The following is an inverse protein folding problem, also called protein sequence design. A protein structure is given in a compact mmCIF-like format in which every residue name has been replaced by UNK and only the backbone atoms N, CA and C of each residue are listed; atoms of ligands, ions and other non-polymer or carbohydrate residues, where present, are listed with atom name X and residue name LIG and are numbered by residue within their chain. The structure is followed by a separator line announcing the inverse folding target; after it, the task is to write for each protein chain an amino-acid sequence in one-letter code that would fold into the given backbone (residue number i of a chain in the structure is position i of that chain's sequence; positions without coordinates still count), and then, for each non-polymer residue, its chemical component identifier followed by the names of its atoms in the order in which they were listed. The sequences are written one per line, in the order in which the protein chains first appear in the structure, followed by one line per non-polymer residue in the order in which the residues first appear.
data_IF_912700640617
#
_entry.id   IF_912700640617
#
_cell.length_a   1.000
_cell.length_b   1.000
_cell.length_c   1.000
_cell.angle_alpha   90.00
_cell.angle_beta   90.00
_cell.angle_gamma   90.00
#
_symmetry.space_group_name_H-M   'P 1'
#
loop_
_entity.id
_entity.type
_entity.pdbx_description
1 polymer ?
#
# COMPACT_ATOMS: atom_id res chain seq x y z
N UNK A 1 19.73 23.28 20.50
CA UNK A 1 20.05 21.88 19.52
C UNK A 1 19.16 23.24 18.08
N UNK A 2 20.68 23.28 17.01
CA UNK A 2 20.07 24.32 15.93
C UNK A 2 19.27 23.09 15.04
N UNK A 3 18.22 23.71 14.41
CA UNK A 3 17.50 22.88 13.71
C UNK A 3 18.28 22.58 12.38
N UNK A 4 19.33 20.95 12.14
CA UNK A 4 20.11 20.89 11.07
C UNK A 4 18.82 20.68 9.74
N UNK A 5 18.74 21.63 9.13
CA UNK A 5 18.47 21.44 7.51
C UNK A 5 19.40 20.15 6.69
N UNK A 6 17.86 19.17 6.21
CA UNK A 6 18.58 18.13 5.86
C UNK A 6 17.71 17.59 4.19
N UNK A 7 17.77 17.04 3.67
CA UNK A 7 16.68 16.74 2.33
C UNK A 7 16.30 15.32 2.74
N UNK A 8 15.19 15.21 2.15
CA UNK A 8 14.29 13.49 2.23
C UNK A 8 13.76 13.57 1.07
N UNK A 9 13.85 12.24 0.59
CA UNK A 9 13.02 12.34 -1.24
C UNK A 9 12.26 10.65 -1.05
N UNK A 10 10.56 10.68 -0.97
CA UNK A 10 10.57 9.55 -1.08
C UNK A 10 9.72 9.37 -3.04
N UNK A 11 9.32 7.94 -3.01
CA UNK A 11 9.12 7.82 -4.80
C UNK A 11 7.54 7.26 -4.53
N UNK A 12 6.82 7.41 -5.50
CA UNK A 12 5.63 6.74 -5.96
C UNK A 12 5.51 6.17 -7.18
N UNK A 13 4.46 5.10 -7.81
CA UNK A 13 4.26 4.84 -8.89
C UNK A 13 2.88 4.84 -8.87
N UNK A 14 2.50 4.89 -10.13
CA UNK A 14 0.87 4.90 -10.74
C UNK A 14 0.63 3.24 -10.88
N UNK A 15 -0.74 2.69 -10.89
CA UNK A 15 -1.21 1.65 -10.93
C UNK A 15 -1.19 1.13 -11.90
N UNK A 16 -0.48 1.86 -13.61
CA UNK A 16 0.00 1.16 -14.50
C UNK A 16 1.28 0.93 -14.55
N UNK A 17 2.40 1.20 -13.49
CA UNK A 17 3.48 0.76 -13.23
C UNK A 17 3.48 -0.84 -12.91
N UNK A 18 4.66 -1.61 -13.81
CA UNK A 18 4.18 -3.20 -13.92
C UNK A 18 4.11 -3.88 -12.52
N UNK A 19 4.88 -3.69 -11.58
CA UNK A 19 4.71 -4.32 -10.16
C UNK A 19 2.94 -3.94 -10.09
N UNK A 20 2.59 -2.56 -9.86
CA UNK A 20 1.56 -2.57 -9.17
C UNK A 20 0.51 -3.20 -10.00
N UNK A 21 0.73 -3.43 -11.12
CA UNK A 21 -0.63 -4.02 -12.27
C UNK A 21 -0.38 -5.65 -11.53
N UNK A 22 0.70 -6.27 -11.22
CA UNK A 22 0.72 -7.29 -10.42
C UNK A 22 0.03 -7.42 -9.20
N UNK A 23 0.29 -6.34 -8.32
CA UNK A 23 -0.06 -6.00 -7.23
C UNK A 23 -1.99 -6.35 -7.34
N UNK A 24 -2.57 -5.43 -7.98
CA UNK A 24 -3.96 -4.59 -8.17
C UNK A 24 -4.21 -6.23 -8.89
N UNK A 25 -3.79 -7.21 -10.13
CA UNK A 25 -4.40 -8.19 -10.26
C UNK A 25 -4.50 -9.45 -9.03
N UNK A 26 -3.78 -9.31 -7.88
CA UNK A 26 -3.31 -10.23 -7.08
C UNK A 26 -4.41 -10.09 -6.03
N UNK A 27 -4.66 -8.52 -5.54
CA UNK A 27 -5.45 -7.98 -4.90
C UNK A 27 -7.40 -8.65 -5.02
N UNK A 28 -7.49 -8.07 -6.95
CA UNK A 28 -8.48 -8.70 -7.47
C UNK A 28 -9.08 -10.30 -7.30
N UNK A 29 -8.33 -11.09 -6.87
CA UNK A 29 -8.37 -12.26 -7.34
C UNK A 29 -8.96 -12.84 -5.13
N UNK A 30 -7.84 -12.11 -4.34
CA UNK A 30 -8.08 -11.82 -3.05
C UNK A 30 -9.46 -11.49 -2.83
N UNK A 31 -9.92 -10.14 -2.94
CA UNK A 31 -11.49 -10.11 -3.13
C UNK A 31 -12.07 -10.84 -4.12
N UNK A 32 -12.13 -11.67 -4.40
CA UNK A 32 -13.19 -12.87 -5.48
C UNK A 32 -13.00 -13.75 -4.12
N UNK A 33 -12.07 -13.92 -3.68
CA UNK A 33 -12.12 -15.29 -2.48
C UNK A 33 -12.33 -14.94 -0.94
N UNK A 34 -13.10 -13.53 -0.82
CA UNK A 34 -12.96 -13.15 0.45
C UNK A 34 -14.84 -12.89 0.05
N UNK A 35 -15.12 -12.14 -1.17
CA UNK A 35 -16.57 -12.51 -1.49
C UNK A 35 -17.19 -13.44 -1.55
N UNK A 36 -16.32 -15.04 -1.03
CA UNK A 36 -17.58 -15.98 -1.00
C UNK A 36 -18.29 -16.23 0.01
N UNK A 37 -18.84 -17.14 0.12
CA UNK A 37 -19.37 -17.66 1.43
C UNK A 37 -17.92 -18.12 2.54
N UNK A 38 -18.49 -17.96 3.98
CA UNK A 38 -17.47 -18.26 4.88
C UNK A 38 -15.83 -17.39 4.35
N UNK A 39 -15.89 -16.62 4.25
CA UNK A 39 -14.46 -15.85 3.97
C UNK A 39 -13.61 -15.99 5.04
N UNK A 40 -13.68 -16.50 6.70
CA UNK A 40 -12.82 -16.31 7.26
C UNK A 40 -12.05 -17.68 7.08
N UNK A 41 -12.73 -18.66 6.70
CA UNK A 41 -11.99 -19.96 6.10
C UNK A 41 -11.09 -19.40 4.83
N UNK A 42 -11.65 -18.57 3.42
CA UNK A 42 -10.98 -19.06 2.89
C UNK A 42 -9.25 -17.81 2.72
N UNK A 43 -9.01 -18.57 2.20
CA UNK A 43 -6.85 -18.78 1.78
C UNK A 43 -6.58 -18.35 0.32
N UNK A 44 -5.45 -17.33 0.61
CA UNK A 44 -4.74 -16.92 -1.19
C UNK A 44 -3.91 -16.10 -0.42
N UNK A 45 -2.79 -17.23 -1.02
CA UNK A 45 -1.34 -16.86 -1.34
C UNK A 45 -0.81 -16.57 -2.88
N UNK A 46 -0.83 -15.76 -3.25
CA UNK A 46 -0.84 -15.47 -4.52
C UNK A 46 0.32 -14.42 -5.59
N UNK A 47 1.35 -14.86 -6.28
CA UNK A 47 1.75 -13.90 -6.87
C UNK A 47 1.54 -13.66 -8.20
N UNK A 48 1.69 -12.26 -8.69
CA UNK A 48 1.62 -12.35 -9.98
C UNK A 48 2.78 -12.05 -10.86
N UNK A 49 3.02 -12.45 -11.72
CA UNK A 49 4.19 -11.58 -12.85
C UNK A 49 3.48 -11.19 -14.07
N UNK A 50 4.01 -9.91 -14.75
CA UNK A 50 3.42 -9.54 -15.98
C UNK A 50 4.65 -9.12 -16.91
N UNK A 51 4.68 -9.38 -17.87
CA UNK A 51 6.25 -8.85 -19.01
C UNK A 51 5.15 -8.46 -20.58
N UNK A 52 5.82 -8.46 -21.61
CA UNK A 52 5.32 -8.41 -22.55
C UNK A 52 4.03 -9.54 -23.00
N UNK A 53 2.97 -8.81 -23.20
CA UNK A 53 2.06 -9.50 -23.70
C UNK A 53 1.78 -10.68 -22.64
N UNK A 54 1.96 -10.91 -21.79
CA UNK A 54 1.95 -12.04 -20.51
C UNK A 54 1.47 -11.67 -19.75
N UNK A 55 0.51 -12.84 -18.98
CA UNK A 55 0.20 -12.61 -17.30
C UNK A 55 0.09 -13.83 -16.77
N UNK A 56 0.71 -14.19 -15.56
CA UNK A 56 1.27 -14.73 -15.00
C UNK A 56 0.75 -15.58 -13.51
N UNK A 57 -0.25 -16.04 -13.61
CA UNK A 57 -0.36 -16.08 -11.56
C UNK A 57 -0.26 -17.73 -11.09
N UNK A 58 0.54 -17.76 -9.78
CA UNK A 58 1.20 -18.59 -9.14
C UNK A 58 0.89 -18.71 -7.51
N UNK A 59 0.69 -19.92 -7.09
CA UNK A 59 0.06 -19.61 -5.59
C UNK A 59 -0.55 -20.82 -4.97
N UNK A 60 -1.42 -20.55 -3.98
CA UNK A 60 -2.31 -21.89 -3.06
C UNK A 60 -3.33 -20.75 -2.70
N UNK A 61 -4.19 -21.57 -2.77
CA UNK A 61 -5.96 -21.06 -2.56
C UNK A 61 -6.59 -22.28 -1.87
N UNK A 62 -7.21 -22.07 -0.64
CA UNK A 62 -8.54 -22.21 -0.32
C UNK A 62 -9.62 -21.40 -0.73
N UNK A 63 -10.93 -21.56 -1.05
CA UNK A 63 -11.95 -21.64 -0.78
C UNK A 63 -13.36 -22.38 -0.69
N UNK A 64 -14.72 -22.18 -0.52
CA UNK A 64 -15.60 -22.74 -0.27
C UNK A 64 -15.89 -23.91 -1.16
N UNK A 65 -16.42 -25.13 -0.78
CA UNK A 65 -16.56 -26.44 -1.51
C UNK A 65 -17.24 -25.72 -2.94
N UNK A 66 -16.75 -26.62 -3.79
CA UNK A 66 -17.52 -25.87 -5.22
C UNK A 66 -17.63 -24.86 -5.91
N UNK A 67 -16.42 -23.75 -4.89
CA UNK A 67 -16.05 -22.38 -5.72
C UNK A 67 -14.64 -22.88 -6.75
N UNK A 68 -15.09 -22.02 -7.96
CA UNK A 68 -13.90 -22.00 -8.78
C UNK A 68 -13.81 -20.72 -9.30
N UNK A 69 -12.78 -19.76 -9.43
CA UNK A 69 -12.26 -18.87 -9.21
C UNK A 69 -11.91 -18.63 -10.56
N UNK A 70 -12.38 -17.42 -11.36
CA UNK A 70 -12.21 -17.48 -13.24
C UNK A 70 -10.99 -16.65 -12.66
N UNK A 71 -9.63 -16.69 -12.44
CA UNK A 71 -8.04 -16.09 -12.66
C UNK A 71 -7.70 -15.36 -13.34
N UNK A 72 -8.45 -15.85 -15.34
CA UNK A 72 -8.23 -15.17 -16.22
C UNK A 72 -8.81 -13.62 -16.42
N UNK A 73 -10.19 -14.07 -15.92
CA UNK A 73 -11.62 -12.88 -16.17
C UNK A 73 -10.98 -11.92 -15.26
N UNK A 74 -10.38 -11.92 -14.17
CA UNK A 74 -10.14 -11.42 -13.04
C UNK A 74 -8.94 -10.41 -13.58
N UNK A 75 -7.89 -11.17 -13.71
CA UNK A 75 -6.83 -10.34 -14.58
C UNK A 75 -6.94 -9.32 -15.99
N UNK A 76 -7.82 -10.01 -16.67
CA UNK A 76 -8.47 -8.82 -17.79
C UNK A 76 -9.20 -7.87 -17.02
N UNK A 77 -10.25 -8.00 -15.64
CA UNK A 77 -10.47 -6.90 -15.89
C UNK A 77 -10.27 -6.01 -14.59
N UNK A 78 -9.04 -6.42 -14.17
CA UNK A 78 -7.85 -5.46 -13.44
C UNK A 78 -7.21 -4.35 -14.35
N UNK A 79 -6.87 -5.58 -15.47
CA UNK A 79 -5.80 -4.60 -16.68
C UNK A 79 -6.41 -3.59 -17.35
N UNK A 80 -7.85 -4.29 -17.57
CA UNK A 80 -8.91 -2.82 -18.04
C UNK A 80 -9.48 -1.56 -17.27
N UNK A 81 -9.50 -2.00 -15.97
CA UNK A 81 -9.35 -0.97 -15.39
C UNK A 81 -8.44 -0.15 -15.16
N UNK A 82 -6.95 -0.51 -15.14
CA UNK A 82 -6.00 -0.05 -15.19
C UNK A 82 -5.74 1.22 -16.75
N UNK A 83 -6.81 0.47 -17.70
CA UNK A 83 -6.44 0.81 -19.24
C UNK A 83 -5.66 0.79 -20.12
N UNK A 84 -5.05 -0.92 -20.12
CA UNK A 84 -4.07 -0.98 -20.57
C UNK A 84 -4.48 -1.39 -22.11
N UNK A 85 -4.41 -0.54 -23.21
CA UNK A 85 -5.03 -0.74 -24.80
C UNK A 85 -3.60 -0.62 -25.62
N UNK A 86 -2.58 -1.18 -25.04
CA UNK A 86 -1.26 -0.93 -26.38
C UNK A 86 -1.01 -2.05 -26.75
N UNK A 87 -0.27 -2.15 -28.26
CA UNK A 87 -0.22 -3.42 -29.08
C UNK A 87 0.57 -5.11 -28.15
N UNK A 88 1.01 -4.59 -27.20
CA UNK A 88 1.67 -5.36 -26.68
C UNK A 88 1.81 -5.97 -25.12
N UNK A 89 0.57 -4.97 -24.88
CA UNK A 89 -0.30 -5.14 -23.37
C UNK A 89 -1.49 -4.85 -23.54
N UNK A 90 -2.49 -6.12 -24.02
CA UNK A 90 -3.91 -5.39 -24.14
C UNK A 90 -4.79 -5.86 -22.89
N UNK A 91 -5.99 -5.46 -22.53
CA UNK A 91 -6.64 -6.49 -21.35
C UNK A 91 -7.70 -7.43 -22.21
N UNK A 92 -7.56 -7.51 -23.55
CA UNK A 92 -8.49 -8.54 -24.24
C UNK A 92 -7.32 -9.66 -24.60
N UNK A 93 -5.86 -9.14 -24.92
CA UNK A 93 -5.09 -10.29 -25.86
C UNK A 93 -4.00 -10.43 -25.21
N UNK A 94 -3.71 -10.38 -23.92
CA UNK A 94 -2.36 -10.87 -23.62
C UNK A 94 -2.48 -12.36 -23.11
N UNK A 95 -2.04 -13.16 -23.01
CA UNK A 95 -1.60 -14.34 -22.57
C UNK A 95 -1.65 -15.20 -21.48
N UNK A 96 -2.38 -15.64 -20.94
CA UNK A 96 -2.93 -15.85 -19.07
C UNK A 96 -2.15 -17.13 -19.41
N UNK A 97 -1.66 -17.55 -18.07
CA UNK A 97 -0.88 -18.79 -17.78
C UNK A 97 -1.14 -18.81 -15.81
N UNK A 98 -1.79 -20.20 -15.82
CA UNK A 98 -2.35 -20.40 -14.12
C UNK A 98 -1.13 -21.24 -14.18
N UNK A 99 -0.47 -21.08 -12.39
CA UNK A 99 -0.35 -22.84 -12.16
C UNK A 99 -0.43 -22.21 -10.06
N UNK A 100 -1.77 -22.08 -9.96
CA UNK A 100 -2.42 -21.65 -8.90
C UNK A 100 -2.73 -23.56 -8.60
N UNK A 101 -2.62 -23.62 -7.44
CA UNK A 101 -2.88 -25.03 -7.44
C UNK A 101 -3.89 -25.10 -5.38
N UNK A 102 -4.71 -25.69 -4.69
CA UNK A 102 -5.30 -25.72 -3.65
C UNK A 102 -3.82 -25.95 -2.61
N UNK A 103 -4.41 -25.10 -1.20
CA UNK A 103 -3.11 -25.20 0.01
C UNK A 103 -2.93 -26.60 0.69
N UNK A 104 -1.56 -26.94 1.10
CA UNK A 104 -1.36 -27.68 1.21
C UNK A 104 -1.76 -27.81 2.70
N UNK A 105 -2.22 -29.05 3.23
CA UNK A 105 -2.74 -30.23 4.36
C UNK A 105 -1.67 -29.81 5.74
N UNK A 106 -0.57 -29.57 5.35
CA UNK A 106 0.45 -29.22 6.44
C UNK A 106 0.62 -27.98 6.73
N UNK A 107 0.28 -27.06 5.57
CA UNK A 107 -0.10 -25.61 6.12
C UNK A 107 -0.89 -25.21 6.89
N UNK A 108 -2.21 -25.89 6.38
CA UNK A 108 -3.59 -25.86 7.04
C UNK A 108 -3.49 -26.53 8.70
N UNK A 109 -2.76 -27.52 8.82
CA UNK A 109 -2.57 -27.83 10.33
C UNK A 109 -2.25 -27.15 11.12
N UNK A 110 -0.93 -26.12 11.02
CA UNK A 110 -0.45 -24.99 11.44
C UNK A 110 -1.12 -23.70 11.63
N UNK A 111 -2.04 -23.67 10.79
CA UNK A 111 -3.11 -22.06 10.57
C UNK A 111 -4.33 -21.82 11.42
N UNK A 112 -4.88 -23.10 11.11
CA UNK A 112 -6.19 -23.33 11.40
C UNK A 112 -6.31 -23.46 13.06
N UNK A 113 -7.77 -23.32 13.50
CA UNK A 113 -7.53 -23.52 15.25
C UNK A 113 -8.44 -24.71 15.39
N UNK A 114 -7.91 -25.60 16.27
CA UNK A 114 -8.03 -26.65 16.45
C UNK A 114 -8.37 -26.41 18.26
N UNK A 115 -9.67 -27.34 18.32
CA UNK A 115 -10.04 -27.81 20.03
C UNK A 115 -9.49 -26.41 21.10
N UNK A 116 -10.16 -25.66 20.74
CA UNK A 116 -9.97 -24.11 21.89
C UNK A 116 -8.69 -23.95 21.87
N UNK A 117 -8.11 -23.86 20.58
CA UNK A 117 -6.57 -22.95 20.72
C UNK A 117 -7.31 -22.16 19.98
N UNK A 118 -6.37 -20.39 20.66
CA UNK A 118 -6.42 -19.61 19.15
C UNK A 118 -5.38 -19.72 17.79
N UNK A 119 -6.03 -19.05 16.88
CA UNK A 119 -5.56 -19.43 15.53
C UNK A 119 -4.33 -19.03 15.92
N UNK A 120 -3.22 -19.56 15.31
CA UNK A 120 -1.42 -19.10 15.02
C UNK A 120 -1.22 -17.94 13.94
N UNK A 121 -0.23 -17.37 14.54
CA UNK A 121 0.11 -16.62 13.20
C UNK A 121 0.48 -17.88 12.29
N UNK A 122 0.53 -17.41 10.55
CA UNK A 122 0.60 -18.49 9.70
C UNK A 122 2.39 -18.26 8.77
N UNK A 123 2.95 -17.54 9.94
CA UNK A 123 4.20 -17.18 9.37
C UNK A 123 4.95 -16.82 10.36
N UNK A 124 6.23 -16.51 10.53
CA UNK A 124 6.88 -15.45 11.18
C UNK A 124 7.17 -14.02 10.68
N UNK A 125 7.47 -12.91 11.26
CA UNK A 125 7.75 -11.65 10.43
C UNK A 125 8.12 -10.62 11.55
N UNK A 126 8.23 -9.48 11.22
CA UNK A 126 8.30 -8.35 12.07
C UNK A 126 7.78 -7.66 10.87
N UNK A 127 6.61 -6.35 11.33
CA UNK A 127 5.40 -5.91 10.51
C UNK A 127 6.42 -4.06 11.13
N UNK A 128 5.79 -3.33 10.60
CA UNK A 128 6.40 -2.28 11.60
C UNK A 128 4.69 -0.90 10.98
N UNK A 129 4.42 -0.38 11.76
CA UNK A 129 3.62 0.53 11.99
C UNK A 129 4.61 1.98 12.05
N UNK A 130 4.07 3.40 11.23
CA UNK A 130 4.28 4.35 11.67
C UNK A 130 3.29 5.92 11.47
N UNK A 131 3.39 7.02 11.81
CA UNK A 131 2.86 8.09 11.82
C UNK A 131 3.15 9.27 12.14
N UNK A 132 3.25 10.61 11.82
CA UNK A 132 3.76 11.76 11.95
C UNK A 132 2.63 12.54 11.87
N UNK A 133 2.72 14.26 12.29
CA UNK A 133 2.12 14.98 11.99
C UNK A 133 2.49 16.06 10.76
N UNK A 134 3.12 15.41 9.99
CA UNK A 134 3.48 16.15 8.79
C UNK A 134 2.45 16.29 7.95
N UNK A 135 1.66 15.63 7.79
CA UNK A 135 0.21 15.52 6.87
C UNK A 135 -1.01 15.71 7.29
N UNK A 136 -2.21 15.73 6.51
CA UNK A 136 -3.33 15.95 7.30
C UNK A 136 -4.13 14.41 7.46
N UNK A 137 -3.43 13.50 6.79
CA UNK A 137 -3.58 11.77 7.10
C UNK A 137 -2.88 11.13 7.86
N UNK A 138 -1.82 11.80 8.75
CA UNK A 138 -0.38 11.51 9.53
C UNK A 138 0.30 10.76 8.67
N UNK A 139 1.32 11.06 7.58
CA UNK A 139 1.83 10.50 6.30
C UNK A 139 2.90 11.37 6.21
N UNK A 140 4.01 10.76 6.43
CA UNK A 140 5.30 11.30 5.73
C UNK A 140 4.73 12.46 4.51
N UNK A 141 5.66 13.44 4.44
CA UNK A 141 4.82 13.93 3.30
C UNK A 141 5.74 14.27 1.99
N UNK A 142 6.87 13.37 1.88
CA UNK A 142 7.33 13.51 0.25
C UNK A 142 6.52 12.04 -0.16
N UNK A 143 6.09 10.99 0.94
CA UNK A 143 5.44 10.01 0.22
C UNK A 143 4.12 10.27 -0.12
N UNK A 144 3.37 10.91 0.82
CA UNK A 144 2.21 11.66 0.40
C UNK A 144 2.01 12.38 -0.93
N UNK A 145 2.75 12.83 -1.27
CA UNK A 145 2.53 14.10 -2.33
C UNK A 145 3.03 13.53 -3.59
N UNK A 146 3.87 12.41 -3.26
CA UNK A 146 4.09 11.63 -4.68
C UNK A 146 3.18 10.80 -5.22
N UNK A 147 2.59 10.41 -3.92
CA UNK A 147 0.92 9.30 -4.11
C UNK A 147 0.11 10.10 -5.16
N UNK A 148 0.02 11.49 -4.50
CA UNK A 148 -1.37 12.24 -4.69
C UNK A 148 -1.57 13.30 -6.30
N UNK A 149 0.45 13.32 -6.77
CA UNK A 149 0.64 13.76 -7.99
C UNK A 149 0.14 12.86 -9.02
N UNK A 150 -0.10 11.24 -8.47
CA UNK A 150 0.09 10.26 -9.53
C UNK A 150 -1.43 10.17 -9.26
N UNK A 151 -2.24 10.14 -8.19
CA UNK A 151 -3.56 9.83 -8.34
C UNK A 151 -4.28 11.02 -9.24
N UNK A 152 -4.15 12.05 -8.58
CA UNK A 152 -4.27 13.45 -9.77
C UNK A 152 -4.50 13.23 -11.06
N UNK A 153 -3.13 12.85 -11.17
CA UNK A 153 -2.74 12.84 -13.02
C UNK A 153 -3.76 11.22 -13.58
N UNK A 154 -3.98 10.22 -12.47
CA UNK A 154 -4.67 8.72 -13.26
C UNK A 154 -6.24 8.96 -13.13
N UNK A 155 -6.54 9.98 -12.34
CA UNK A 155 -8.01 10.22 -12.44
C UNK A 155 -8.68 11.09 -13.51
N UNK A 156 -7.45 12.25 -14.14
CA UNK A 156 -7.62 13.05 -14.64
C UNK A 156 -7.83 12.16 -16.29
N UNK A 157 -6.82 11.37 -16.24
CA UNK A 157 -6.77 10.54 -17.09
C UNK A 157 -7.88 9.30 -17.35
N UNK A 158 -8.34 8.66 -15.98
CA UNK A 158 -9.51 7.80 -16.60
C UNK A 158 -11.26 8.53 -17.00
N UNK A 159 -11.28 10.09 -16.17
CA UNK A 159 -11.65 10.65 -16.41
C UNK A 159 -12.01 11.64 -18.03
N UNK A 160 -11.06 11.46 -18.89
CA UNK A 160 -10.56 11.78 -19.93
C UNK A 160 -10.86 13.18 -20.31
N UNK A 161 -10.18 14.05 -18.86
CA UNK A 161 -10.02 15.74 -18.72
C UNK A 161 -9.01 15.96 -19.23
N UNK A 162 -7.33 14.94 -19.54
CA UNK A 162 -6.79 15.35 -20.31
C UNK A 162 -6.69 13.98 -21.08
N UNK A 163 -5.12 13.88 -22.21
CA UNK A 163 -5.35 12.81 -23.49
C UNK A 163 -3.88 13.07 -23.51
N UNK A 164 -3.12 11.49 -24.42
CA UNK A 164 -1.96 11.34 -24.57
C UNK A 164 -1.47 10.74 -23.62
N UNK A 165 -1.65 10.89 -22.19
CA UNK A 165 -1.11 10.25 -21.18
C UNK A 165 -1.82 8.65 -20.86
N UNK A 166 -0.87 8.04 -20.70
CA UNK A 166 -0.96 6.60 -20.51
C UNK A 166 -0.87 5.74 -18.99
N UNK A 167 -1.34 4.77 -18.92
CA UNK A 167 -0.76 4.07 -17.37
C UNK A 167 -0.18 4.57 -16.89
N UNK A 168 1.38 4.14 -17.54
CA UNK A 168 2.66 3.97 -16.28
C UNK A 168 2.84 5.56 -16.28
N UNK A 169 3.72 5.49 -14.88
CA UNK A 169 3.77 6.93 -14.46
C UNK A 169 4.58 6.53 -12.88
N UNK A 170 5.77 7.14 -12.92
CA UNK A 170 6.44 7.32 -11.75
C UNK A 170 6.53 9.12 -11.24
N UNK A 171 6.61 8.97 -9.73
CA UNK A 171 6.39 10.21 -9.12
C UNK A 171 7.66 10.50 -7.94
N UNK A 172 8.87 11.36 -7.91
CA UNK A 172 9.33 11.28 -6.92
C UNK A 172 9.40 12.83 -6.11
N UNK A 173 9.20 12.98 -4.94
CA UNK A 173 8.94 14.56 -3.93
C UNK A 173 10.44 14.68 -3.36
N UNK A 174 11.18 15.35 -2.81
CA UNK A 174 12.51 15.52 -2.36
C UNK A 174 12.13 17.02 -1.46
N UNK A 175 11.94 16.73 -0.63
CA UNK A 175 11.12 18.05 0.47
C UNK A 175 12.56 18.51 1.58
N UNK A 176 12.68 19.47 2.09
CA UNK A 176 13.88 20.40 2.64
C UNK A 176 13.39 20.22 4.18
N UNK A 177 13.80 19.62 4.76
CA UNK A 177 13.28 20.11 6.42
C UNK A 177 14.31 20.86 7.38
N UNK A 178 13.54 21.20 8.04
CA UNK A 178 14.62 21.96 9.73
C UNK A 178 13.48 20.95 10.44
N UNK A 179 14.66 20.68 11.48
CA UNK A 179 14.53 19.61 12.23
C UNK A 179 13.25 19.00 12.12
N UNK A 180 11.84 18.44 12.55
CA UNK A 180 11.03 17.69 12.35
C UNK A 180 10.46 17.67 10.90
N UNK A 181 10.32 19.37 10.74
CA UNK A 181 9.45 19.96 9.68
C UNK A 181 9.65 20.14 8.75
N UNK A 182 8.67 19.32 7.42
CA UNK A 182 9.60 19.91 5.86
C UNK A 182 8.87 21.24 6.20
N UNK A 183 9.88 21.96 5.19
CA UNK A 183 9.52 23.77 4.99
C UNK A 183 9.75 24.25 3.89
N UNK A 184 10.33 23.09 2.30
CA UNK A 184 10.45 23.34 1.65
C UNK A 184 10.20 22.02 0.31
N UNK A 185 9.80 22.22 -0.80
CA UNK A 185 10.03 21.10 -2.11
C UNK A 185 10.93 21.82 -2.77
N UNK A 186 12.44 21.16 -2.87
CA UNK A 186 13.61 21.56 -3.81
C UNK A 186 13.49 20.96 -5.13
N UNK A 187 12.89 19.14 -5.22
CA UNK A 187 12.38 18.76 -6.90
C UNK A 187 11.58 17.69 -6.77
N UNK A 188 11.22 17.84 -7.97
CA UNK A 188 10.08 16.57 -8.19
C UNK A 188 10.32 15.90 -9.36
N UNK A 189 10.08 15.38 -9.86
CA UNK A 189 10.34 14.07 -10.75
C UNK A 189 9.02 13.57 -11.02
N UNK A 190 8.81 13.96 -11.98
CA UNK A 190 7.38 13.38 -13.00
C UNK A 190 7.92 12.50 -14.06
N UNK A 191 8.11 11.26 -14.38
CA UNK A 191 8.03 10.19 -15.62
C UNK A 191 6.67 9.62 -15.61
N UNK A 192 5.78 10.35 -16.97
CA UNK A 192 4.77 9.52 -17.71
C UNK A 192 4.66 8.87 -18.78
N UNK A 193 4.51 8.00 -18.75
CA UNK A 193 3.85 7.47 -20.66
C UNK A 193 3.21 8.40 -21.55
N UNK A 194 3.34 8.15 -22.76
CA UNK A 194 3.02 9.16 -23.48
C UNK A 194 2.32 8.80 -24.65
N UNK A 195 1.04 9.21 -25.63
CA UNK A 195 1.75 8.85 -26.96
C UNK A 195 2.34 9.42 -28.17
N UNK A 196 3.08 8.74 -28.64
CA UNK A 196 3.62 9.10 -29.78
C UNK A 196 3.49 10.80 -30.60
N UNK A 197 1.93 11.20 -30.40
CA UNK A 197 1.91 12.52 -30.63
C UNK A 197 2.10 13.43 -30.08
N UNK A 198 2.60 12.92 -28.62
CA UNK A 198 2.86 14.59 -28.19
C UNK A 198 4.25 15.13 -27.98
N UNK A 199 4.94 15.73 -28.07
CA UNK A 199 5.95 16.32 -27.96
C UNK A 199 6.73 16.45 -26.53
N UNK A 200 7.83 16.53 -25.82
CA UNK A 200 8.46 16.43 -24.67
C UNK A 200 7.30 17.78 -23.69
N UNK A 201 7.64 18.85 -24.11
CA UNK A 201 6.66 20.18 -24.07
C UNK A 201 5.00 19.96 -23.76
N UNK A 202 4.58 19.43 -24.66
CA UNK A 202 3.14 18.80 -24.45
C UNK A 202 2.66 18.19 -23.19
N UNK A 203 3.67 17.06 -22.62
CA UNK A 203 3.43 16.59 -21.62
C UNK A 203 3.67 17.29 -20.41
N UNK A 204 4.64 17.96 -20.28
CA UNK A 204 5.14 19.04 -19.29
C UNK A 204 3.91 19.93 -19.02
N UNK A 205 3.33 20.87 -20.07
CA UNK A 205 2.36 21.34 -19.74
C UNK A 205 1.46 20.83 -19.28
N UNK A 206 1.12 19.56 -20.14
CA UNK A 206 -0.63 18.87 -19.08
C UNK A 206 -0.08 18.52 -17.49
N UNK A 207 1.79 17.85 -17.35
CA UNK A 207 1.92 17.45 -15.87
C UNK A 207 2.22 18.40 -14.81
N UNK A 208 2.44 19.37 -15.23
CA UNK A 208 3.16 20.72 -14.36
C UNK A 208 1.53 21.08 -13.54
N UNK A 209 0.68 21.56 -14.20
CA UNK A 209 -0.71 21.27 -13.03
C UNK A 209 -1.14 20.45 -11.88
N UNK A 210 -0.60 19.09 -11.93
CA UNK A 210 -1.07 18.43 -11.02
C UNK A 210 0.16 18.42 -10.22
N UNK A 211 1.26 18.58 -10.39
CA UNK A 211 2.46 18.94 -9.26
C UNK A 211 2.07 20.43 -8.63
N UNK A 212 1.55 21.14 -9.15
CA UNK A 212 0.85 22.64 -8.54
C UNK A 212 -0.15 22.17 -7.51
N UNK A 213 -1.32 21.27 -8.00
CA UNK A 213 -2.24 21.25 -7.36
C UNK A 213 -1.85 20.06 -6.30
N UNK A 214 -1.23 19.45 -6.27
CA UNK A 214 -0.62 18.49 -4.88
C UNK A 214 0.13 19.15 -4.03
N UNK A 215 0.82 19.59 -4.36
CA UNK A 215 2.01 20.52 -3.09
C UNK A 215 1.39 22.00 -2.36
N UNK A 216 1.76 22.24 -0.96
CA UNK A 216 1.38 23.70 -1.08
C UNK A 216 2.08 25.13 -1.55
N UNK A 217 1.45 25.79 -2.18
CA UNK A 217 1.79 26.84 -2.87
C UNK A 217 3.25 27.94 -2.50
N UNK A 218 3.55 27.70 -1.00
CA UNK A 218 4.68 28.13 -0.21
C UNK A 218 5.53 27.14 -0.32
N UNK A 219 5.90 26.16 -1.09
CA UNK A 219 6.69 25.42 -0.94
C UNK A 219 7.13 25.30 -2.07
N UNK A 220 6.52 25.79 -3.14
CA UNK A 220 6.81 25.31 -4.85
C UNK A 220 7.88 26.71 -5.36
N UNK A 221 8.24 27.75 -4.23
CA UNK A 221 8.98 29.35 -5.10
C UNK A 221 10.01 28.60 -6.28
N UNK A 222 10.88 27.82 -5.52
CA UNK A 222 12.37 27.86 -6.20
C UNK A 222 12.10 26.05 -6.90
N UNK A 223 11.55 25.12 -6.48
CA UNK A 223 11.39 23.55 -6.95
C UNK A 223 11.75 23.82 -8.22
N UNK A 224 12.75 22.95 -8.43
CA UNK A 224 12.91 22.26 -9.84
C UNK A 224 11.78 21.22 -10.45
N UNK A 225 10.97 21.38 -11.97
CA UNK A 225 10.62 19.89 -11.98
C UNK A 225 11.45 19.73 -13.57
N UNK A 226 11.66 17.92 -12.96
CA UNK A 226 11.78 16.88 -13.78
C UNK A 226 11.00 15.90 -14.93
N UNK A 227 10.51 16.47 -15.29
CA UNK A 227 9.27 15.78 -16.33
C UNK A 227 9.90 15.22 -17.14
N UNK A 228 9.88 13.60 -17.92
CA UNK A 228 10.47 12.95 -18.56
C UNK A 228 11.86 13.50 -19.10
N UNK A 229 12.79 13.32 -17.45
CA UNK A 229 14.00 13.84 -17.86
C UNK A 229 15.02 12.70 -18.79
N UNK A 230 14.64 11.68 -18.92
CA UNK A 230 15.19 10.67 -20.28
C UNK A 230 14.81 11.07 -21.23
N UNK A 231 13.95 11.69 -21.67
CA UNK A 231 13.45 12.17 -23.18
C UNK A 231 11.83 11.10 -23.26
N UNK A 232 11.79 10.86 -24.20
CA UNK A 232 10.19 10.39 -25.01
C UNK A 232 9.90 9.17 -24.03
N UNK A 233 8.52 8.77 -23.72
CA UNK A 233 8.06 8.15 -22.87
C UNK A 233 6.69 6.87 -23.39
N UNK A 234 7.21 5.90 -24.47
CA UNK A 234 6.00 6.00 -25.68
C UNK A 234 6.02 4.43 -25.25
N UNK A 235 6.88 3.57 -24.94
CA UNK A 235 6.85 2.36 -24.72
C UNK A 235 6.70 2.13 -22.98
N UNK A 236 5.73 1.62 -22.26
CA UNK A 236 5.83 1.51 -20.81
C UNK A 236 5.04 0.54 -20.14
N UNK A 237 4.68 0.28 -18.72
CA UNK A 237 3.87 -0.70 -18.33
C UNK A 237 4.36 -2.13 -18.56
N UNK A 238 3.94 -3.47 -18.69
CA UNK A 238 4.28 -4.80 -18.73
C UNK A 238 5.24 -5.07 -20.15
N UNK A 239 4.84 -3.72 -21.21
CA UNK A 239 5.61 -3.94 -22.38
C UNK A 239 7.26 -3.60 -22.08
N UNK A 240 7.48 -2.42 -21.28
CA UNK A 240 8.83 -2.04 -21.12
C UNK A 240 9.43 -2.09 -20.10
N UNK A 241 8.65 -3.06 -19.09
CA UNK A 241 9.58 -4.00 -17.76
C UNK A 241 8.74 -4.93 -17.33
N UNK A 242 9.23 -6.24 -16.69
CA UNK A 242 8.40 -7.05 -15.97
C UNK A 242 8.22 -6.34 -14.79
N UNK A 243 7.28 -6.64 -14.13
CA UNK A 243 6.29 -6.54 -13.06
C UNK A 243 6.29 -8.07 -12.21
N UNK A 244 6.32 -8.09 -10.80
CA UNK A 244 6.21 -9.14 -10.06
C UNK A 244 5.04 -8.81 -8.72
N UNK A 245 4.31 -9.51 -8.13
CA UNK A 245 3.61 -8.85 -6.96
C UNK A 245 4.76 -8.53 -5.92
N UNK A 246 4.79 -7.14 -5.09
CA UNK A 246 5.55 -7.21 -3.61
C UNK A 246 7.02 -6.90 -3.77
N UNK A 247 6.62 -6.04 -5.11
CA UNK A 247 8.22 -5.27 -5.69
C UNK A 247 8.18 -3.81 -5.33
N UNK A 248 7.00 -2.90 -4.86
CA UNK A 248 6.65 -2.04 -3.99
C UNK A 248 6.69 -1.76 -2.76
N UNK A 249 7.00 -2.46 -1.98
CA UNK A 249 6.68 -2.49 -0.76
C UNK A 249 6.95 -1.12 0.42
N UNK A 250 7.95 -0.52 -0.09
CA UNK A 250 8.32 0.75 0.68
C UNK A 250 7.53 1.75 -0.30
N UNK A 251 7.09 2.01 -1.32
CA UNK A 251 5.83 2.64 -1.85
C UNK A 251 4.33 2.37 -0.82
N UNK A 252 4.74 1.25 -1.09
CA UNK A 252 3.10 0.73 -0.12
C UNK A 252 2.86 1.16 1.07
N UNK A 253 3.39 1.64 1.74
CA UNK A 253 4.33 1.94 3.16
C UNK A 253 4.47 3.29 3.31
N UNK A 254 5.75 3.54 4.00
CA UNK A 254 6.26 4.99 4.16
C UNK A 254 7.12 5.60 3.04
N UNK A 255 7.44 5.23 2.38
CA UNK A 255 8.32 5.95 1.12
C UNK A 255 10.03 5.88 1.70
N UNK A 256 10.57 5.04 3.10
CA UNK A 256 11.59 4.83 3.47
C UNK A 256 11.82 6.09 4.73
N UNK A 257 10.55 6.49 5.19
CA UNK A 257 10.93 7.49 6.50
C UNK A 257 10.26 6.54 7.95
N UNK A 258 10.15 5.24 7.75
CA UNK A 258 10.18 4.42 9.29
C UNK A 258 10.52 2.87 8.22
N UNK A 259 11.28 1.89 9.10
CA UNK A 259 11.60 0.46 9.03
C UNK A 259 10.61 -0.54 7.83
N UNK A 260 10.94 -1.39 7.29
CA UNK A 260 10.29 -2.13 6.89
C UNK A 260 10.39 -3.56 7.42
N UNK A 261 9.45 -4.44 7.33
CA UNK A 261 9.70 -5.88 7.97
C UNK A 261 10.08 -6.99 6.93
N UNK A 262 10.12 -6.22 5.34
CA UNK A 262 10.04 -7.10 4.47
C UNK A 262 8.95 -7.52 4.16
N UNK A 263 7.73 -8.21 4.30
CA UNK A 263 6.63 -8.87 4.10
C UNK A 263 5.90 -7.78 3.11
N UNK A 264 5.49 -8.04 2.05
CA UNK A 264 4.11 -8.14 1.26
C UNK A 264 3.22 -8.02 1.44
N UNK A 265 2.03 -7.16 1.02
CA UNK A 265 0.48 -6.82 1.36
C UNK A 265 0.25 -7.62 0.08
N UNK A 266 -0.19 -6.90 -0.93
CA UNK A 266 -0.69 -7.78 -2.00
C UNK A 266 -0.81 -9.30 -2.41
N UNK A 267 -2.28 -9.77 -2.74
CA UNK A 267 -2.09 -11.08 -3.01
C UNK A 267 -2.16 -12.29 -1.91
N UNK A 268 -2.33 -11.82 -0.67
CA UNK A 268 -2.43 -12.31 0.57
C UNK A 268 -3.84 -11.86 1.53
N UNK A 269 -4.80 -12.61 1.62
CA UNK A 269 -5.47 -12.93 2.62
C UNK A 269 -5.28 -12.44 4.05
N UNK A 270 -5.86 -12.03 4.62
CA UNK A 270 -5.58 -11.05 6.16
C UNK A 270 -5.47 -12.04 7.09
N UNK A 271 -5.70 -13.52 7.09
CA UNK A 271 -4.44 -14.35 8.10
C UNK A 271 -2.95 -14.18 7.95
N UNK A 272 -2.62 -13.38 6.77
CA UNK A 272 -1.19 -13.10 6.96
C UNK A 272 -0.81 -12.12 7.49
N UNK A 273 0.36 -12.13 8.43
CA UNK A 273 0.60 -10.79 9.27
C UNK A 273 1.48 -10.36 9.00
N UNK A 274 1.99 -10.48 8.20
CA UNK A 274 2.39 -9.34 6.82
C UNK A 274 2.01 -8.34 6.29
N UNK A 275 0.42 -8.50 6.27
CA UNK A 275 -0.28 -7.71 6.17
C UNK A 275 -1.30 -7.31 7.39
N UNK A 276 -2.24 -8.54 7.71
CA UNK A 276 -2.73 -7.95 8.95
C UNK A 276 -2.01 -7.22 9.82
N UNK A 277 -0.93 -7.45 10.63
CA UNK A 277 -0.28 -7.13 11.74
C UNK A 277 0.73 -5.61 11.35
N UNK A 278 0.63 -5.22 9.70
CA UNK A 278 1.55 -4.05 9.38
C UNK A 278 0.05 -3.09 9.29
N UNK A 279 -1.13 -3.53 8.82
CA UNK A 279 -2.18 -2.79 9.41
C UNK A 279 -2.74 -2.37 10.75
N UNK A 280 -2.67 -3.35 12.00
CA UNK A 280 -2.78 -3.05 12.88
C UNK A 280 -1.77 -2.05 13.34
N UNK A 281 -0.49 -2.28 13.27
CA UNK A 281 0.95 -1.39 13.61
C UNK A 281 0.32 0.13 12.91
N UNK A 282 0.00 0.16 11.84
CA UNK A 282 -0.61 1.95 10.99
C UNK A 282 -1.72 2.13 12.07
N UNK A 283 -2.30 1.45 12.36
CA UNK A 283 -3.51 1.67 12.93
C UNK A 283 -3.26 2.49 14.30
N UNK A 284 -2.46 1.89 14.86
CA UNK A 284 -2.18 1.98 16.48
C UNK A 284 -1.26 3.15 16.53
N UNK A 285 0.14 3.45 15.37
CA UNK A 285 0.81 4.55 15.44
C UNK A 285 -0.03 5.27 14.78
N UNK A 286 -1.18 5.56 14.18
CA UNK A 286 -2.06 6.32 13.87
C UNK A 286 -2.58 7.36 14.92
N UNK A 287 -3.23 6.32 15.36
CA UNK A 287 -4.46 6.78 16.54
C UNK A 287 -3.69 7.41 18.04
N UNK A 288 -2.00 6.45 18.13
CA UNK A 288 -1.42 7.15 19.12
C UNK A 288 -0.91 8.44 18.92
N UNK A 289 -0.32 9.14 17.73
CA UNK A 289 -0.30 10.47 17.08
C UNK A 289 -1.85 11.58 17.10
N UNK A 290 -3.15 10.97 16.66
CA UNK A 290 -4.22 11.26 16.55
C UNK A 290 -4.61 11.65 18.09
N UNK A 291 -4.40 11.09 19.41
CA UNK A 291 -4.46 11.40 20.69
C UNK A 291 -3.94 12.33 20.89
N UNK A 292 -2.85 12.81 20.24
CA UNK A 292 -1.98 13.95 20.56
C UNK A 292 -0.79 13.22 21.67
N UNK A 293 -0.60 12.51 21.52
CA UNK A 293 0.56 11.56 22.83
C UNK A 293 1.50 11.70 22.11
N UNK A 294 2.01 11.94 20.82
CA UNK A 294 3.83 12.04 20.52
C UNK A 294 3.44 12.75 18.90
N UNK A 295 4.31 13.42 18.49
CA UNK A 295 4.47 14.14 17.55
C UNK A 295 4.80 12.54 16.24
N UNK A 296 5.04 12.09 16.58
CA UNK A 296 5.58 10.87 15.47
C UNK A 296 5.68 9.61 16.32
N UNK A 297 5.12 8.09 15.77
CA UNK A 297 4.83 7.06 16.48
C UNK A 297 5.48 5.97 15.44
N UNK A 298 6.73 4.94 16.02
CA UNK A 298 7.13 4.25 15.36
C UNK A 298 6.46 2.65 15.72
N UNK A 299 5.63 1.65 15.52
CA UNK A 299 5.13 0.65 16.54
C UNK A 299 5.97 -1.18 15.49
N UNK A 300 6.21 -1.76 16.17
CA UNK A 300 6.93 -2.76 15.63
C UNK A 300 6.30 -4.04 16.10
N UNK A 301 5.54 -5.10 15.59
CA UNK A 301 5.17 -5.93 16.19
C UNK A 301 5.88 -7.67 15.52
N UNK A 302 6.40 -8.56 16.31
CA UNK A 302 6.66 -9.55 15.81
C UNK A 302 6.08 -10.62 16.20
N UNK A 303 5.87 -11.71 15.22
CA UNK A 303 5.05 -13.29 15.52
C UNK A 303 6.21 -14.24 14.64
N UNK A 304 6.05 -15.13 15.87
CA UNK A 304 6.50 -16.74 15.38
C UNK A 304 5.38 -17.51 14.78
N UNK A 305 5.95 -18.09 13.60
CA UNK A 305 4.81 -19.73 12.99
C UNK A 305 3.99 -20.07 14.44
N UNK A 306 2.78 -20.20 14.11
CA UNK A 306 1.70 -21.38 14.82
C UNK A 306 1.37 -20.32 16.37
N UNK A 307 1.87 -19.32 16.87
CA UNK A 307 1.76 -18.57 17.78
C UNK A 307 0.90 -17.56 17.68
N UNK A 308 -0.39 -17.60 18.41
CA UNK A 308 -0.92 -16.57 18.43
C UNK A 308 -0.66 -14.90 18.95
N UNK A 309 -0.09 -14.93 19.82
CA UNK A 309 0.01 -13.83 20.10
C UNK A 309 1.73 -13.22 19.78
N UNK A 310 1.99 -11.67 19.64
CA UNK A 310 3.09 -11.25 19.13
C UNK A 310 3.84 -11.62 20.15
N UNK A 311 5.29 -12.22 19.63
CA UNK A 311 6.85 -12.10 20.22
C UNK A 311 7.08 -11.08 21.50
N UNK A 312 7.33 -9.64 20.66
CA UNK A 312 7.37 -8.80 21.11
C UNK A 312 6.10 -7.21 20.36
N UNK A 313 6.16 -6.66 21.08
CA UNK A 313 4.97 -4.91 20.56
C UNK A 313 6.16 -3.92 21.04
N UNK A 314 6.75 -3.74 20.14
CA UNK A 314 7.51 -2.31 20.33
C UNK A 314 7.21 -0.73 20.00
N UNK A 315 7.24 0.22 20.82
CA UNK A 315 7.11 1.14 20.12
C UNK A 315 8.04 2.43 20.90
N UNK A 316 8.28 3.36 19.69
CA UNK A 316 9.00 4.75 19.54
C UNK A 316 8.22 6.05 18.95
N UNK A 317 8.13 6.48 20.43
CA UNK A 317 7.61 8.11 20.21
C UNK A 317 8.86 9.19 19.76
N UNK A 318 10.25 8.57 19.29
CA UNK A 318 11.37 9.38 18.88
C UNK A 318 11.50 10.51 20.02
N UNK A 319 11.86 10.45 21.14
CA UNK A 319 11.57 11.62 22.23
C UNK A 319 10.35 12.55 22.11
N UNK A 320 9.35 12.41 21.76
CA UNK A 320 7.88 13.14 21.57
C UNK A 320 6.81 12.99 22.27
N UNK A 321 6.87 11.51 23.44
CA UNK A 321 5.83 10.82 23.86
C UNK A 321 5.55 11.94 25.16
N UNK A 322 4.27 12.65 25.06
CA UNK A 322 3.77 13.12 26.64
C UNK A 322 3.61 11.90 27.51
N UNK A 323 3.56 10.51 27.26
CA UNK A 323 3.77 9.60 28.32
C UNK A 323 4.68 8.35 27.78
N UNK A 324 5.64 7.69 28.63
CA UNK A 324 6.39 6.97 28.64
C UNK A 324 5.89 5.49 28.00
N UNK A 325 6.61 5.07 27.08
CA UNK A 325 6.38 3.56 25.99
C UNK A 325 5.94 2.65 26.74
N UNK A 326 6.32 2.41 28.19
CA UNK A 326 5.73 1.34 28.91
C UNK A 326 4.08 1.60 29.00
N UNK A 327 3.72 2.74 29.34
CA UNK A 327 2.36 3.22 29.58
C UNK A 327 1.95 2.96 28.55
N UNK A 328 2.03 3.34 27.47
CA UNK A 328 1.32 3.17 26.12
C UNK A 328 1.55 1.69 25.46
N UNK A 329 1.85 1.16 25.62
CA UNK A 329 2.13 -0.65 25.59
C UNK A 329 1.17 -1.70 26.46
N UNK A 330 0.97 -0.93 27.53
CA UNK A 330 0.15 -1.36 28.87
C UNK A 330 -1.77 -1.05 28.14
N UNK A 331 -1.62 0.34 27.68
CA UNK A 331 -2.60 0.84 27.47
C UNK A 331 -3.23 0.21 26.32
N UNK A 332 -2.46 -0.29 25.31
CA UNK A 332 -3.16 -0.63 23.95
C UNK A 332 -3.09 -2.44 23.73
N UNK A 333 -2.29 -2.80 24.72
CA UNK A 333 -2.59 -4.35 25.12
C UNK A 333 -4.20 -4.59 26.01
N UNK A 334 -4.37 -3.82 26.83
CA UNK A 334 -6.20 -3.51 27.53
C UNK A 334 -6.80 -3.46 26.46
N UNK A 335 -6.99 -2.97 25.19
CA UNK A 335 -7.75 -2.43 24.45
C UNK A 335 -7.52 -2.95 23.19
N UNK A 336 -6.90 -3.59 22.94
CA UNK A 336 -7.02 -4.20 21.49
C UNK A 336 -6.19 -5.57 21.20
N UNK A 337 -7.18 -6.42 20.58
CA UNK A 337 -6.55 -8.07 20.63
C UNK A 337 -5.14 -8.10 19.29
N UNK A 338 -4.12 -8.26 20.08
CA UNK A 338 -2.97 -8.09 18.99
C UNK A 338 -3.10 -9.83 18.39
N UNK A 339 -3.79 -10.43 18.77
CA UNK A 339 -3.62 -12.05 17.64
C UNK A 339 -4.19 -11.67 16.32
N UNK A 340 -3.92 -13.17 15.46
CA UNK A 340 -4.30 -12.57 13.86
C UNK A 340 -5.46 -12.51 14.08
N UNK A 341 -6.12 -13.50 14.82
CA UNK A 341 -8.05 -13.05 14.57
C UNK A 341 -8.17 -11.51 14.87
N UNK A 342 -8.06 -11.43 16.37
CA UNK A 342 -8.48 -10.21 16.76
C UNK A 342 -8.08 -8.92 15.78
N UNK A 343 -6.97 -9.23 15.26
CA UNK A 343 -6.56 -8.31 14.54
C UNK A 343 -7.82 -8.18 13.31
N UNK A 344 -7.99 -9.42 12.89
CA UNK A 344 -9.05 -9.55 11.28
C UNK A 344 -10.06 -8.90 11.47
N UNK A 345 -10.87 -9.33 12.99
CA UNK A 345 -12.25 -8.34 13.95
C UNK A 345 -11.92 -7.36 13.79
N UNK A 346 -11.15 -6.70 14.66
CA UNK A 346 -11.37 -5.30 15.21
C UNK A 346 -11.03 -3.96 13.74
N UNK A 347 -10.15 -4.81 12.72
CA UNK A 347 -10.53 -4.14 11.54
C UNK A 347 -10.84 -4.31 10.30
N UNK A 348 -12.29 -5.57 10.33
CA UNK A 348 -13.23 -6.12 9.66
C UNK A 348 -12.34 -6.47 7.88
N UNK A 349 -10.94 -7.23 8.02
CA UNK A 349 -10.17 -7.36 7.23
C UNK A 349 -10.56 -8.60 6.37
N UNK A 350 -11.86 -9.35 6.78
CA UNK A 350 -12.33 -10.26 5.87
C UNK A 350 -13.18 -9.96 5.12
N UNK A 351 -13.51 -8.59 4.84
CA UNK A 351 -14.14 -7.90 3.70
C UNK A 351 -13.47 -8.13 2.42
N UNK A 352 -13.80 -8.36 1.30
CA UNK A 352 -12.84 -8.06 0.19
C UNK A 352 -13.04 -6.09 -0.20
N UNK A 353 -11.92 -6.00 0.13
CA UNK A 353 -11.54 -4.17 0.62
C UNK A 353 -9.98 -4.44 0.17
N UNK A 354 -9.29 -4.89 -0.55
CA UNK A 354 -7.78 -5.33 -0.98
C UNK A 354 -7.71 -4.90 -2.38
N UNK A 355 -8.62 -4.63 -3.44
CA UNK A 355 -7.99 -4.48 -4.83
C UNK A 355 -7.99 -2.34 -4.55
N UNK A 356 -8.76 -1.51 -4.00
CA UNK A 356 -8.39 -0.26 -3.28
C UNK A 356 -7.52 -0.16 -3.29
N UNK A 357 -6.56 -0.60 -2.28
CA UNK A 357 -5.45 -0.38 -1.23
C UNK A 357 -4.30 -0.80 -2.37
N UNK A 358 -4.04 -1.63 -3.24
CA UNK A 358 -3.30 -2.30 -4.27
C UNK A 358 -2.27 -0.98 -5.45
N UNK A 359 -2.76 0.02 -5.20
CA UNK A 359 -1.70 1.31 -5.54
C UNK A 359 -2.18 2.38 -4.92
N UNK A 360 -0.72 3.61 -4.97
CA UNK A 360 -1.24 5.07 -4.26
C UNK A 360 -0.50 4.49 -2.69
N UNK A 361 -0.29 3.31 -2.28
CA UNK A 361 0.41 2.97 -0.89
C UNK A 361 -1.30 2.91 -0.10
N UNK A 362 -1.08 1.47 0.66
CA UNK A 362 -1.86 1.22 1.71
C UNK A 362 -2.25 2.38 2.54
N UNK A 363 -1.34 3.34 3.30
CA UNK A 363 -1.79 3.89 4.22
C UNK A 363 -1.75 5.24 3.85
N UNK A 364 -2.10 5.99 4.89
CA UNK A 364 -2.93 7.92 4.45
C UNK A 364 -3.98 8.25 3.23
N UNK A 365 -4.66 6.55 3.25
CA UNK A 365 -6.39 6.79 2.78
C UNK A 365 -7.13 7.31 3.72
N UNK A 366 -8.28 7.81 3.28
CA UNK A 366 -9.65 7.55 3.79
C UNK A 366 -10.13 6.32 4.15
N UNK A 367 -10.70 5.85 5.44
CA UNK A 367 -11.37 5.01 5.67
C UNK A 367 -12.86 5.50 4.58
N UNK A 368 -13.38 4.34 4.57
CA UNK A 368 -14.49 4.53 3.14
C UNK A 368 -16.26 3.37 4.15
N UNK A 369 -17.10 3.42 3.61
CA UNK A 369 -18.49 2.94 4.03
C UNK A 369 -18.35 1.68 3.76
N UNK A 370 -17.93 0.78 3.18
CA UNK A 370 -17.26 -0.42 2.60
C UNK A 370 -16.52 -1.30 3.63
N UNK A 371 -15.72 -0.76 4.49
CA UNK A 371 -14.66 -1.11 5.27
C UNK A 371 -13.24 -1.15 4.33
N UNK A 372 -13.23 -0.56 3.48
CA UNK A 372 -12.05 -0.26 2.78
C UNK A 372 -11.09 0.93 3.88
N UNK A 373 -9.63 0.73 3.83
CA UNK A 373 -8.95 1.62 4.67
C UNK A 373 -9.37 1.46 6.09
N UNK A 374 -10.22 0.61 6.88
CA UNK A 374 -10.45 0.14 8.29
C UNK A 374 -9.19 0.55 9.29
N UNK A 375 -7.86 0.19 8.89
CA UNK A 375 -6.75 0.19 9.85
C UNK A 375 -6.77 2.01 9.62
N UNK A 376 -7.56 2.73 8.34
CA UNK A 376 -6.91 4.68 8.87
C UNK A 376 -7.77 5.30 9.99
N UNK A 377 -9.12 4.74 10.82
CA UNK A 377 -9.82 4.82 11.65
C UNK A 377 -9.01 5.75 12.78
N UNK A 378 -9.37 6.22 13.29
CA UNK A 378 -8.96 6.83 14.49
C UNK A 378 -9.74 7.08 16.27
N UNK A 379 -10.65 6.12 15.87
CA UNK A 379 -11.49 6.01 16.58
C UNK A 379 -10.98 5.18 18.20
N UNK A 380 -9.38 4.84 17.96
CA UNK A 380 -8.99 4.61 19.23
C UNK A 380 -8.50 5.50 19.64
N UNK A 381 -8.50 7.12 19.28
CA UNK A 381 -7.40 8.06 19.95
C UNK A 381 -8.18 8.77 21.31
N UNK A 382 -10.10 8.67 21.38
CA UNK A 382 -10.26 9.33 22.60
C UNK A 382 -10.12 8.30 23.70
N UNK A 383 -9.72 6.75 23.15
CA UNK A 383 -9.29 5.54 25.08
C UNK A 383 -8.45 5.92 25.14
N UNK A 384 -7.40 6.74 24.07
CA UNK A 384 -5.64 6.84 24.44
C UNK A 384 -5.60 8.24 25.39
N UNK A 385 -6.59 9.14 24.88
CA UNK A 385 -6.06 9.95 25.66
C UNK A 385 -6.69 10.63 27.32
N UNK A 386 -6.84 9.11 27.86
CA UNK A 386 -7.15 9.05 29.13
C UNK A 386 -6.28 8.47 29.91
N UNK A 387 -5.06 8.44 29.71
CA UNK A 387 -3.93 7.60 30.25
C UNK A 387 -3.44 8.20 30.97
#
# INVERSE_FOLDING_TARGET
MTDKKYLFTSESVSEGHPDKVCDIISDYIVDDFLSQSDPENNRVALETLVTTNQVVVSGEVRGPEGFECNYEKLAREAVKWIGYEQEKFHWENFNFTSFVHGQSSDIAMGVDAKDNKDQGAGDQGIMFGYACKETPVLMPAPIYYSHLILQNLAKARKEKTISGIQPDSKSQVTLQYEGSKPINCTEVVVSTQHDKELELSDVEEIVTPFIKEALPDEWLQDTKFHINPTGRFETGGPDGDTGLTGRKIIVDTYGGAAPHGGGAFSGKDPTKVDRSAAYIARYIAKNVVAADLAENCTIQLAYAIGVSRPLSFYINTHGTGRVDNETLIKKINSIVDLTPRGIRDHLELHKPIYKSSAAYGHFGRQHENDGSFSWERTDLADQLKNI
#
